data_IF_210893381788
#
_entry.id   IF_210893381788
#
_cell.length_a   1.000
_cell.length_b   1.000
_cell.length_c   1.000
_cell.angle_alpha   90.00
_cell.angle_beta   90.00
_cell.angle_gamma   90.00
#
_symmetry.space_group_name_H-M   'P 1'
#
loop_
_entity.id
_entity.type
_entity.pdbx_description
1 polymer ?
#
# COMPACT_ATOMS: atom_id res chain seq x y z
N UNK A 1 24.24 -52.54 -17.49
CA UNK A 1 24.40 -51.13 -17.08
C UNK A 1 24.90 -50.27 -17.85
N UNK A 2 25.10 -49.90 -19.17
CA UNK A 2 25.31 -48.85 -20.04
C UNK A 2 24.38 -47.81 -19.92
N UNK A 3 22.76 -48.69 -19.94
CA UNK A 3 21.82 -47.75 -20.13
C UNK A 3 21.30 -47.02 -18.85
N UNK A 4 21.49 -47.21 -17.93
CA UNK A 4 21.64 -47.10 -16.44
C UNK A 4 22.02 -46.17 -16.18
N UNK A 5 23.39 -46.13 -16.42
CA UNK A 5 24.59 -44.77 -16.28
C UNK A 5 24.40 -43.62 -17.23
N UNK A 6 23.22 -43.88 -18.38
CA UNK A 6 23.11 -43.19 -19.43
C UNK A 6 21.91 -42.34 -19.05
N UNK A 7 21.32 -42.64 -18.35
CA UNK A 7 19.65 -42.41 -18.14
C UNK A 7 20.19 -41.55 -16.80
N UNK A 8 20.62 -42.11 -15.62
CA UNK A 8 21.15 -41.30 -14.35
C UNK A 8 21.80 -39.76 -15.01
N UNK A 9 22.83 -39.95 -15.76
CA UNK A 9 23.46 -38.77 -16.46
C UNK A 9 22.59 -37.83 -17.11
N UNK A 10 21.61 -38.36 -17.73
CA UNK A 10 20.40 -37.52 -18.70
C UNK A 10 20.17 -36.60 -17.33
N UNK A 11 19.31 -37.49 -16.00
CA UNK A 11 18.82 -37.08 -15.00
C UNK A 11 19.45 -35.87 -14.31
N UNK A 12 20.65 -35.97 -14.14
CA UNK A 12 21.21 -35.18 -13.39
C UNK A 12 21.98 -33.52 -14.18
N UNK A 13 21.82 -33.97 -15.63
CA UNK A 13 21.61 -32.78 -16.22
C UNK A 13 20.01 -31.97 -16.82
N UNK A 14 19.26 -32.79 -16.48
CA UNK A 14 17.93 -31.87 -16.59
C UNK A 14 18.01 -31.02 -15.01
N UNK A 15 18.28 -31.71 -14.27
CA UNK A 15 18.58 -30.75 -12.75
C UNK A 15 18.99 -29.69 -12.70
N UNK A 16 19.97 -30.11 -13.42
CA UNK A 16 21.24 -28.62 -13.22
C UNK A 16 20.21 -27.79 -14.10
N UNK A 17 19.86 -27.99 -15.34
CA UNK A 17 18.85 -27.14 -16.06
C UNK A 17 17.82 -26.25 -15.33
N UNK A 18 16.96 -27.06 -14.48
CA UNK A 18 16.33 -26.50 -13.38
C UNK A 18 16.61 -25.81 -12.09
N UNK A 19 18.00 -26.15 -11.66
CA UNK A 19 18.34 -25.47 -10.65
C UNK A 19 19.47 -24.09 -11.60
N UNK A 20 19.46 -24.10 -12.46
CA UNK A 20 19.63 -23.08 -12.95
C UNK A 20 18.88 -21.88 -13.47
N UNK A 21 17.67 -22.76 -14.32
CA UNK A 21 16.09 -21.63 -14.16
C UNK A 21 16.07 -20.88 -13.01
N UNK A 22 15.65 -21.76 -11.92
CA UNK A 22 15.73 -21.06 -10.50
C UNK A 22 16.40 -19.99 -9.91
N UNK A 23 17.78 -20.40 -10.35
CA UNK A 23 18.95 -19.31 -10.14
C UNK A 23 18.91 -18.32 -11.00
N UNK A 24 18.52 -18.22 -12.06
CA UNK A 24 18.13 -17.16 -13.11
C UNK A 24 17.26 -16.25 -12.72
N UNK A 25 16.03 -17.23 -12.35
CA UNK A 25 15.15 -16.39 -11.74
C UNK A 25 14.90 -15.62 -10.52
N UNK A 26 15.59 -16.08 -9.52
CA UNK A 26 15.82 -15.57 -8.34
C UNK A 26 16.87 -14.13 -8.04
N UNK A 27 18.18 -14.26 -9.29
CA UNK A 27 19.33 -13.25 -9.71
C UNK A 27 18.07 -11.94 -10.31
N UNK A 28 17.54 -12.37 -11.33
CA UNK A 28 16.54 -11.26 -11.64
C UNK A 28 15.61 -10.98 -11.01
N UNK A 29 14.80 -10.98 -10.13
CA UNK A 29 14.17 -10.84 -9.36
C UNK A 29 15.17 -9.54 -8.33
N UNK A 30 16.43 -9.87 -7.77
CA UNK A 30 17.56 -10.06 -7.20
C UNK A 30 17.64 -8.38 -7.68
N UNK A 31 17.85 -8.01 -8.94
CA UNK A 31 17.84 -6.79 -9.40
C UNK A 31 17.29 -5.75 -9.86
N UNK A 32 15.98 -6.22 -10.04
CA UNK A 32 14.99 -5.41 -9.74
C UNK A 32 14.34 -5.15 -8.51
N UNK A 33 14.60 -5.63 -6.96
CA UNK A 33 14.14 -5.09 -5.60
C UNK A 33 15.20 -3.78 -4.79
N UNK A 34 16.60 -3.51 -6.11
CA UNK A 34 17.17 -2.37 -5.67
C UNK A 34 16.45 -0.99 -5.76
N UNK A 35 15.01 -1.02 -6.51
CA UNK A 35 14.13 0.32 -6.19
C UNK A 35 13.19 0.03 -5.57
N UNK A 36 12.39 1.01 -4.75
CA UNK A 36 11.48 0.76 -3.85
C UNK A 36 10.26 0.08 -4.49
N UNK A 37 10.05 -0.74 -3.78
CA UNK A 37 8.69 -1.42 -4.61
C UNK A 37 7.45 -1.34 -2.95
N UNK A 38 6.24 -1.23 -3.48
CA UNK A 38 5.10 -1.49 -2.40
C UNK A 38 4.99 -2.11 -1.74
N UNK A 39 5.34 -3.84 -2.71
CA UNK A 39 5.53 -5.24 -2.05
C UNK A 39 6.88 -6.27 -2.46
N UNK A 40 7.07 -6.92 -1.56
CA UNK A 40 8.21 -7.39 -2.12
C UNK A 40 7.97 -8.95 -1.96
N UNK A 41 8.19 -10.00 -2.96
CA UNK A 41 8.17 -11.18 -2.58
C UNK A 41 9.66 -11.77 -2.43
N UNK A 42 9.16 -11.81 -0.95
CA UNK A 42 10.24 -12.67 0.02
C UNK A 42 10.62 -13.90 0.07
N UNK A 43 11.91 -14.49 -0.60
CA UNK A 43 11.91 -16.13 -0.34
C UNK A 43 11.85 -16.14 1.14
N UNK A 44 11.45 -17.15 1.79
CA UNK A 44 11.57 -17.10 3.15
C UNK A 44 12.98 -17.30 4.02
N UNK A 45 14.15 -18.01 2.84
CA UNK A 45 15.06 -18.33 3.46
C UNK A 45 16.26 -17.13 3.69
N UNK A 46 15.74 -15.64 2.78
CA UNK A 46 16.02 -14.64 3.21
C UNK A 46 15.05 -13.64 3.78
N UNK A 47 14.20 -14.34 4.58
CA UNK A 47 13.36 -13.45 5.64
C UNK A 47 14.27 -12.42 6.05
N UNK A 48 14.99 -13.00 7.75
CA UNK A 48 16.13 -12.54 8.23
C UNK A 48 16.57 -11.21 7.43
N UNK A 49 17.03 -11.88 6.42
CA UNK A 49 18.37 -10.69 5.80
C UNK A 49 17.19 -9.52 5.58
N UNK A 50 16.22 -9.24 4.80
CA UNK A 50 15.49 -8.36 4.70
C UNK A 50 15.28 -8.02 5.48
N UNK A 51 14.50 -8.53 7.20
CA UNK A 51 14.45 -7.36 8.03
C UNK A 51 15.30 -7.16 8.93
N UNK A 52 16.53 -7.39 8.65
CA UNK A 52 17.84 -6.63 9.20
C UNK A 52 18.74 -5.42 8.39
N UNK A 53 18.16 -5.38 6.89
CA UNK A 53 19.05 -4.99 5.66
C UNK A 53 18.22 -4.27 5.04
N UNK A 54 16.66 -4.37 4.94
CA UNK A 54 15.57 -3.73 3.96
C UNK A 54 15.51 -4.58 2.82
N UNK A 55 15.58 -3.37 1.49
CA UNK A 55 15.63 -3.86 0.14
C UNK A 55 16.15 -4.04 -0.37
N UNK A 56 17.39 -3.06 0.31
CA UNK A 56 18.71 -3.70 -0.33
C UNK A 56 19.66 -4.12 -0.23
N UNK A 57 19.43 -5.00 1.06
CA UNK A 57 19.89 -6.11 1.76
C UNK A 57 19.70 -7.57 1.19
N UNK A 58 18.35 -7.44 0.75
CA UNK A 58 17.24 -8.12 0.42
C UNK A 58 17.82 -8.61 -1.33
N UNK A 59 18.26 -7.99 -2.13
CA UNK A 59 18.59 -7.79 -2.97
C UNK A 59 20.01 -8.06 -3.56
N UNK A 60 20.62 -7.79 -2.61
CA UNK A 60 22.46 -8.52 -2.70
C UNK A 60 21.77 -10.05 -2.38
N UNK A 61 21.57 -10.41 -1.66
CA UNK A 61 20.65 -11.66 -0.90
C UNK A 61 20.70 -12.64 -1.89
N UNK A 62 19.18 -12.01 -2.83
CA UNK A 62 18.81 -12.67 -3.70
C UNK A 62 19.78 -12.69 -5.27
N UNK A 63 20.48 -11.36 -5.58
CA UNK A 63 21.68 -11.77 -6.82
C UNK A 63 22.62 -12.70 -5.83
N UNK A 64 23.07 -12.99 -4.56
CA UNK A 64 24.52 -13.74 -4.68
C UNK A 64 23.60 -15.66 -4.33
N UNK A 65 22.18 -15.50 -4.16
CA UNK A 65 21.84 -16.75 -3.83
C UNK A 65 21.81 -17.08 -5.15
N UNK A 66 21.04 -16.71 -6.38
CA UNK A 66 20.95 -16.66 -7.66
C UNK A 66 21.94 -17.04 -8.32
N UNK A 67 23.47 -16.28 -7.87
CA UNK A 67 24.60 -16.87 -8.67
C UNK A 67 25.39 -18.02 -8.23
N UNK A 68 25.07 -18.37 -6.68
CA UNK A 68 25.33 -19.37 -6.27
C UNK A 68 24.68 -20.75 -6.79
N UNK A 69 23.24 -20.60 -7.46
CA UNK A 69 22.64 -21.65 -7.71
C UNK A 69 22.93 -22.18 -9.21
N UNK A 70 23.05 -21.06 -10.09
CA UNK A 70 23.75 -20.78 -11.18
C UNK A 70 25.12 -21.62 -11.51
N UNK A 71 26.06 -21.32 -10.20
CA UNK A 71 27.51 -21.53 -10.24
C UNK A 71 26.87 -23.56 -9.54
N UNK A 72 26.48 -23.78 -9.02
CA UNK A 72 26.35 -25.23 -8.97
C UNK A 72 25.57 -26.01 -10.02
N UNK A 73 24.50 -25.65 -10.51
CA UNK A 73 24.01 -25.85 -11.99
C UNK A 73 25.10 -25.60 -12.73
N UNK A 74 25.78 -25.49 -12.87
CA UNK A 74 27.28 -25.62 -14.19
C UNK A 74 28.27 -26.43 -13.82
N UNK A 75 28.47 -26.74 -12.12
CA UNK A 75 29.32 -27.46 -11.88
C UNK A 75 28.47 -28.95 -12.04
N UNK A 76 27.62 -29.27 -11.71
CA UNK A 76 26.83 -30.31 -11.77
C UNK A 76 26.49 -30.42 -13.50
N UNK A 77 26.17 -29.93 -14.48
CA UNK A 77 26.13 -30.25 -15.59
C UNK A 77 27.92 -30.46 -16.21
N UNK A 78 28.25 -29.98 -15.94
CA UNK A 78 29.86 -30.29 -16.82
C UNK A 78 30.28 -31.44 -16.10
N UNK A 79 30.09 -31.65 -15.05
CA UNK A 79 30.69 -33.31 -14.03
C UNK A 79 30.02 -34.02 -14.71
N UNK A 80 28.63 -34.43 -15.45
CA UNK A 80 27.98 -35.31 -15.74
C UNK A 80 27.96 -35.09 -17.64
N UNK A 81 28.66 -34.40 -17.50
CA UNK A 81 29.64 -34.80 -19.55
C UNK A 81 28.98 -34.04 -20.06
N UNK A 82 28.15 -32.81 -19.93
CA UNK A 82 27.35 -31.70 -20.39
C UNK A 82 28.30 -30.54 -20.89
N UNK A 83 28.19 -30.06 -22.51
CA UNK A 83 28.90 -29.16 -22.92
C UNK A 83 28.39 -27.74 -22.24
N UNK A 84 29.37 -27.33 -21.86
CA UNK A 84 29.41 -25.50 -20.56
C UNK A 84 28.66 -24.77 -22.01
N UNK A 85 28.74 -24.64 -23.25
CA UNK A 85 27.81 -23.58 -23.89
C UNK A 85 26.69 -23.84 -23.77
N UNK A 86 25.95 -24.77 -23.50
CA UNK A 86 24.42 -25.38 -24.15
C UNK A 86 23.41 -24.52 -22.39
N UNK A 87 24.29 -25.14 -21.55
CA UNK A 87 24.12 -24.55 -20.65
C UNK A 87 23.67 -23.20 -20.58
N UNK A 88 25.19 -22.31 -21.01
CA UNK A 88 25.02 -20.31 -20.81
C UNK A 88 23.97 -20.36 -21.87
N UNK A 89 23.84 -20.69 -23.39
CA UNK A 89 23.01 -20.17 -24.15
C UNK A 89 21.14 -20.38 -23.65
N UNK A 90 21.06 -21.73 -22.62
CA UNK A 90 20.20 -21.52 -21.71
C UNK A 90 19.37 -20.93 -20.93
N UNK A 91 21.10 -20.39 -20.19
CA UNK A 91 21.37 -19.50 -19.14
C UNK A 91 20.61 -17.69 -19.10
N UNK A 92 21.23 -17.79 -20.80
CA UNK A 92 20.78 -16.72 -21.25
C UNK A 92 19.45 -16.54 -21.42
N UNK A 93 19.10 -17.13 -22.21
CA UNK A 93 17.32 -17.30 -22.23
C UNK A 93 16.36 -17.34 -21.33
N UNK A 94 17.05 -17.91 -20.19
CA UNK A 94 16.17 -17.91 -18.57
C UNK A 94 15.88 -16.67 -18.30
N UNK A 95 17.49 -16.36 -18.14
CA UNK A 95 17.65 -14.63 -17.65
C UNK A 95 16.85 -13.64 -18.54
N UNK A 96 16.77 -13.76 -19.62
CA UNK A 96 15.76 -12.83 -21.03
C UNK A 96 14.17 -12.80 -20.35
N UNK A 97 13.98 -14.52 -20.40
CA UNK A 97 12.66 -15.03 -20.35
C UNK A 97 12.17 -14.54 -18.81
N UNK A 98 12.71 -14.70 -17.83
CA UNK A 98 12.88 -14.15 -16.39
C UNK A 98 12.28 -12.46 -16.31
N UNK A 99 13.16 -11.69 -17.00
CA UNK A 99 12.42 -10.29 -17.28
C UNK A 99 11.47 -10.08 -17.83
N UNK A 100 11.26 -10.40 -19.14
CA UNK A 100 9.90 -10.58 -20.02
C UNK A 100 8.76 -10.87 -19.08
N UNK A 101 8.70 -11.84 -18.13
CA UNK A 101 7.72 -12.28 -17.19
C UNK A 101 7.58 -10.99 -16.43
N UNK A 102 8.50 -10.70 -15.51
CA UNK A 102 9.19 -9.81 -14.05
C UNK A 102 8.01 -8.41 -14.90
N UNK A 103 8.54 -8.21 -16.32
CA UNK A 103 8.12 -6.89 -16.76
C UNK A 103 6.64 -7.00 -17.50
N UNK A 104 6.37 -8.34 -17.95
CA UNK A 104 4.83 -8.40 -18.20
C UNK A 104 3.70 -8.76 -17.61
N UNK A 105 4.57 -9.31 -16.58
CA UNK A 105 3.50 -9.38 -15.11
C UNK A 105 3.35 -8.67 -14.36
N UNK A 106 4.78 -7.40 -13.88
CA UNK A 106 4.61 -6.24 -13.56
C UNK A 106 3.63 -5.27 -13.92
N UNK A 107 2.13 -5.51 -13.64
CA UNK A 107 1.40 -4.53 -14.00
C UNK A 107 2.10 -3.15 -13.16
N UNK A 108 2.42 -1.69 -13.51
CA UNK A 108 2.86 -1.15 -12.33
C UNK A 108 3.17 -1.56 -11.03
N UNK A 109 4.45 -2.00 -10.78
CA UNK A 109 5.05 -1.86 -9.34
C UNK A 109 4.58 -0.61 -8.83
N UNK A 110 3.32 -0.17 -7.73
CA UNK A 110 2.77 0.65 -7.61
C UNK A 110 3.64 1.31 -6.95
N UNK A 111 4.73 2.27 -7.34
CA UNK A 111 5.40 3.28 -6.45
C UNK A 111 5.07 3.77 -5.28
N UNK A 112 5.62 4.10 -4.53
CA UNK A 112 5.50 4.86 -2.78
C UNK A 112 4.51 6.37 -2.89
N UNK A 113 5.38 6.47 -4.81
CA UNK A 113 5.00 7.94 -5.37
C UNK A 113 3.05 7.49 -5.85
N UNK A 114 2.77 6.39 -6.39
CA UNK A 114 1.59 6.61 -6.88
C UNK A 114 -0.08 5.97 -6.21
N UNK A 115 0.62 5.66 -4.55
CA UNK A 115 -0.11 5.60 -3.33
C UNK A 115 -0.01 6.82 -3.31
N UNK A 116 0.79 7.72 -3.11
CA UNK A 116 0.95 8.71 -2.46
C UNK A 116 -0.37 9.91 -3.29
N UNK A 117 -0.10 9.76 -4.55
CA UNK A 117 -0.84 10.31 -5.53
C UNK A 117 -2.56 10.46 -5.70
N UNK A 118 -2.50 8.54 -5.52
CA UNK A 118 -4.20 7.90 -5.27
C UNK A 118 -4.55 9.10 -3.97
N UNK A 119 -3.69 9.03 -2.87
CA UNK A 119 -4.02 9.20 -1.70
C UNK A 119 -4.37 10.85 -1.85
N UNK A 120 -3.64 11.69 -2.15
CA UNK A 120 -3.80 13.38 -2.72
C UNK A 120 -4.96 13.04 -3.34
N UNK A 121 -5.38 12.59 -4.60
CA UNK A 121 -6.26 12.58 -5.01
C UNK A 121 -7.76 12.62 -4.61
N UNK A 122 -7.73 11.21 -4.18
CA UNK A 122 -8.84 10.82 -3.27
C UNK A 122 -9.30 11.98 -2.18
N UNK A 123 -8.08 12.06 -1.51
CA UNK A 123 -8.42 13.54 -0.24
C UNK A 123 -8.80 14.83 -0.76
N UNK A 124 -8.26 15.56 -2.05
CA UNK A 124 -9.03 16.78 -2.41
C UNK A 124 -10.29 16.21 -3.36
N UNK A 125 -10.76 15.25 -3.56
CA UNK A 125 -12.08 14.77 -4.51
C UNK A 125 -12.91 14.69 -2.90
N UNK A 126 -12.67 14.22 -1.49
CA UNK A 126 -13.31 14.19 -0.66
C UNK A 126 -13.48 16.01 -0.14
N UNK A 127 -12.67 16.61 -0.34
CA UNK A 127 -12.33 18.13 -0.02
C UNK A 127 -13.49 18.73 -1.03
N UNK A 128 -13.53 18.35 -2.09
CA UNK A 128 -14.69 19.19 -2.74
C UNK A 128 -16.27 18.32 -2.12
N UNK A 129 -16.24 17.22 -2.25
CA UNK A 129 -17.53 16.93 -1.84
C UNK A 129 -17.77 17.22 -0.32
N UNK A 130 -17.19 17.28 0.49
CA UNK A 130 -17.54 17.87 2.36
C UNK A 130 -17.55 19.69 1.28
N UNK A 131 -16.63 20.26 1.13
CA UNK A 131 -16.68 21.94 0.87
C UNK A 131 -18.67 21.89 -0.03
N UNK A 132 -18.85 21.32 -1.32
CA UNK A 132 -20.09 21.14 -2.02
C UNK A 132 -21.23 20.67 -1.31
N UNK A 133 -20.99 20.05 0.00
CA UNK A 133 -22.00 19.25 0.59
C UNK A 133 -23.04 20.18 1.00
N UNK A 134 -24.67 19.98 0.77
CA UNK A 134 -25.81 20.81 0.81
C UNK A 134 -25.99 20.22 2.19
N UNK A 135 -27.21 20.82 2.97
CA UNK A 135 -27.79 20.51 4.24
C UNK A 135 -28.81 19.11 3.57
N UNK A 136 -28.44 18.04 4.60
CA UNK A 136 -29.30 16.63 4.18
C UNK A 136 -30.79 16.58 4.21
N UNK A 137 -31.91 16.10 3.88
CA UNK A 137 -33.01 16.03 4.87
C UNK A 137 -33.02 14.57 5.29
N UNK A 138 -33.04 14.80 6.55
CA UNK A 138 -33.19 13.91 7.93
C UNK A 138 -34.55 13.21 8.05
N UNK A 139 -35.05 12.28 8.40
CA UNK A 139 -36.08 11.67 8.85
C UNK A 139 -35.55 11.73 10.18
N UNK A 140 -34.75 11.57 10.35
CA UNK A 140 -34.12 11.45 12.27
C UNK A 140 -34.17 12.97 12.64
N UNK A 141 -34.73 13.13 13.64
CA UNK A 141 -35.20 14.50 14.81
C UNK A 141 -34.21 14.53 15.45
N UNK A 142 -33.14 13.16 16.20
CA UNK A 142 -31.62 13.36 16.30
C UNK A 142 -30.85 13.95 15.82
N UNK A 143 -30.94 13.42 14.46
CA UNK A 143 -29.79 14.19 13.95
C UNK A 143 -29.92 15.43 13.15
N UNK A 144 -31.08 15.95 12.64
CA UNK A 144 -31.58 16.90 12.52
C UNK A 144 -31.09 18.34 13.94
N UNK A 145 -31.50 17.70 14.63
CA UNK A 145 -31.08 18.60 16.63
C UNK A 145 -29.79 18.71 16.35
N UNK A 146 -29.18 17.76 16.43
CA UNK A 146 -27.33 18.04 16.44
C UNK A 146 -26.88 18.64 15.37
N UNK A 147 -27.40 18.34 13.89
CA UNK A 147 -26.86 19.61 12.60
C UNK A 147 -27.03 20.81 12.86
N UNK A 148 -28.51 21.46 13.98
CA UNK A 148 -29.00 22.54 13.92
C UNK A 148 -28.26 23.32 15.08
N UNK A 149 -28.10 22.17 16.23
CA UNK A 149 -26.54 23.04 17.21
C UNK A 149 -25.38 22.97 16.10
N UNK A 150 -24.44 22.48 16.06
CA UNK A 150 -23.64 22.58 15.23
C UNK A 150 -23.38 23.87 14.93
N UNK A 151 -24.64 24.09 13.30
CA UNK A 151 -24.83 25.29 13.01
C UNK A 151 -24.60 26.33 13.93
N UNK A 152 -25.30 26.57 14.91
CA UNK A 152 -25.76 27.47 15.73
C UNK A 152 -24.29 27.79 16.45
N UNK A 153 -23.65 26.65 16.90
CA UNK A 153 -22.21 26.57 17.36
C UNK A 153 -21.10 27.41 16.33
N UNK A 154 -21.47 27.06 15.44
CA UNK A 154 -20.45 28.00 14.36
C UNK A 154 -20.82 29.39 14.47
N UNK A 155 -22.20 29.89 14.32
CA UNK A 155 -22.34 31.33 13.94
C UNK A 155 -21.97 31.79 15.67
N UNK A 156 -21.93 31.67 17.07
CA UNK A 156 -21.61 31.59 18.73
C UNK A 156 -19.96 32.14 18.06
N UNK A 157 -19.31 31.09 17.51
CA UNK A 157 -18.14 30.70 17.63
C UNK A 157 -17.01 32.12 16.79
N UNK A 158 -17.89 31.99 15.45
CA UNK A 158 -17.74 33.23 14.70
C UNK A 158 -17.39 34.38 15.57
N UNK A 159 -19.08 34.65 15.75
CA UNK A 159 -18.92 36.08 16.67
C UNK A 159 -18.42 36.32 18.32
N UNK A 160 -17.93 35.09 18.92
CA UNK A 160 -16.77 34.99 20.13
C UNK A 160 -15.50 35.69 19.36
N UNK A 161 -15.04 35.26 18.26
CA UNK A 161 -13.93 35.11 17.71
C UNK A 161 -13.73 36.92 17.34
N UNK A 162 -14.62 37.03 16.48
CA UNK A 162 -14.58 38.58 16.76
C UNK A 162 -14.70 39.70 16.94
N UNK A 163 -15.49 39.17 18.09
CA UNK A 163 -15.48 39.83 19.61
C UNK A 163 -14.02 40.06 20.12
N UNK A 164 -13.37 39.09 19.63
CA UNK A 164 -12.10 38.65 20.90
C UNK A 164 -12.35 38.24 22.44
N UNK A 165 -14.02 38.06 22.38
CA UNK A 165 -14.24 37.54 23.71
C UNK A 165 -13.85 36.08 24.04
N UNK A 166 -12.34 36.37 24.81
CA UNK A 166 -11.79 34.73 25.15
C UNK A 166 -12.96 33.85 25.96
N UNK A 167 -13.69 34.57 26.89
CA UNK A 167 -15.08 33.99 27.85
C UNK A 167 -15.66 33.01 27.11
N UNK A 168 -16.85 33.72 25.80
CA UNK A 168 -17.63 33.07 25.02
C UNK A 168 -16.69 31.97 24.02
N UNK A 169 -15.15 32.39 23.77
CA UNK A 169 -14.29 31.23 23.42
C UNK A 169 -14.16 29.88 23.95
N UNK A 170 -13.94 29.81 25.12
CA UNK A 170 -14.22 29.10 26.06
C UNK A 170 -15.19 28.19 26.19
N UNK A 171 -16.48 28.72 26.16
CA UNK A 171 -17.67 28.52 26.24
C UNK A 171 -18.25 27.52 25.26
N UNK A 172 -17.48 28.32 23.64
CA UNK A 172 -17.68 27.32 23.01
C UNK A 172 -16.99 26.22 22.53
N UNK A 173 -15.80 26.01 23.07
CA UNK A 173 -14.89 25.09 23.00
C UNK A 173 -15.56 24.08 24.06
N UNK A 174 -15.87 23.98 25.19
CA UNK A 174 -16.51 23.36 25.85
C UNK A 174 -18.00 22.82 25.15
N UNK A 175 -18.87 23.71 24.57
CA UNK A 175 -20.12 23.39 23.96
C UNK A 175 -19.33 22.40 22.26
N UNK A 176 -18.49 22.82 21.41
CA UNK A 176 -18.06 21.97 20.72
C UNK A 176 -17.66 19.88 21.35
N UNK A 177 -16.48 20.76 22.29
CA UNK A 177 -16.34 19.07 23.09
C UNK A 177 -17.22 18.32 23.43
N UNK A 178 -18.30 19.01 23.72
CA UNK A 178 -19.83 17.99 24.20
C UNK A 178 -20.44 17.53 22.53
N UNK A 179 -20.62 18.42 21.67
CA UNK A 179 -21.40 17.60 20.65
C UNK A 179 -20.65 16.96 19.50
N UNK A 180 -18.97 17.14 19.80
CA UNK A 180 -18.23 16.22 18.71
C UNK A 180 -17.75 14.82 19.83
N UNK A 181 -17.72 14.84 20.91
CA UNK A 181 -17.44 14.05 21.73
C UNK A 181 -19.10 12.90 22.46
N UNK A 182 -19.81 13.60 22.44
CA UNK A 182 -21.17 12.70 23.34
C UNK A 182 -22.15 12.64 22.66
N UNK A 183 -22.63 13.61 21.31
CA UNK A 183 -24.14 14.17 20.97
C UNK A 183 -23.50 13.67 19.83
N UNK A 184 -22.66 13.42 18.90
CA UNK A 184 -22.25 12.64 17.58
C UNK A 184 -22.20 10.89 18.28
N UNK A 185 -21.85 10.27 19.16
CA UNK A 185 -21.93 9.05 19.03
C UNK A 185 -23.34 8.52 19.33
N UNK A 186 -24.11 9.50 19.78
CA UNK A 186 -25.58 9.23 19.83
C UNK A 186 -26.12 9.46 18.32
N UNK A 187 -26.33 9.83 17.84
CA UNK A 187 -26.42 10.51 16.57
C UNK A 187 -25.97 9.15 15.34
N UNK A 188 -24.49 9.12 15.75
CA UNK A 188 -23.80 8.45 14.53
C UNK A 188 -24.27 6.93 14.52
N UNK A 189 -24.73 6.37 16.08
CA UNK A 189 -25.45 4.90 16.00
C UNK A 189 -26.74 4.79 15.43
N UNK A 190 -27.71 5.93 15.20
CA UNK A 190 -28.85 6.14 14.79
C UNK A 190 -29.08 5.78 12.88
N UNK A 191 -28.20 7.25 12.40
CA UNK A 191 -28.17 7.37 11.53
C UNK A 191 -27.15 6.26 10.70
N UNK A 192 -26.15 5.86 10.99
CA UNK A 192 -25.11 4.53 10.76
C UNK A 192 -25.26 3.89 9.85
N UNK A 193 -27.11 3.34 9.76
CA UNK A 193 -27.72 2.04 9.12
C UNK A 193 -27.97 2.62 7.74
N UNK A 194 -28.15 4.13 7.77
CA UNK A 194 -29.59 4.86 7.17
C UNK A 194 -28.55 5.48 5.68
N UNK A 195 -29.44 5.54 4.69
CA UNK A 195 -28.97 5.49 3.12
C UNK A 195 -28.16 7.32 3.51
N UNK A 196 -28.92 7.92 4.47
CA UNK A 196 -28.74 9.29 4.24
C UNK A 196 -27.25 9.23 4.81
N UNK A 197 -26.88 8.44 5.76
CA UNK A 197 -25.48 8.83 6.84
C UNK A 197 -24.28 9.32 5.91
N UNK A 198 -23.94 9.17 4.68
CA UNK A 198 -23.09 9.61 3.56
C UNK A 198 -23.48 10.87 3.86
N UNK A 199 -24.28 11.39 3.48
CA UNK A 199 -24.59 13.18 3.33
C UNK A 199 -24.57 14.05 4.44
N UNK A 200 -25.19 13.11 5.85
CA UNK A 200 -25.06 13.75 6.92
C UNK A 200 -23.26 13.72 7.16
N UNK A 201 -22.85 12.65 7.25
CA UNK A 201 -21.41 12.84 7.55
C UNK A 201 -20.58 14.12 6.81
N UNK A 202 -20.83 13.93 5.46
CA UNK A 202 -20.43 15.21 4.43
C UNK A 202 -20.51 16.44 5.11
N UNK A 203 -21.86 16.92 4.89
CA UNK A 203 -22.24 17.75 5.71
C UNK A 203 -21.66 18.72 7.27
N UNK A 204 -21.61 17.23 7.46
CA UNK A 204 -21.19 17.43 9.31
C UNK A 204 -19.71 17.31 9.56
N UNK A 205 -18.98 17.09 8.49
CA UNK A 205 -17.35 17.23 8.59
C UNK A 205 -17.50 18.72 7.55
N UNK A 206 -18.38 19.69 6.79
CA UNK A 206 -18.14 20.98 6.35
C UNK A 206 -18.60 21.86 7.40
N UNK A 207 -19.39 21.71 8.24
CA UNK A 207 -19.32 22.88 9.47
C UNK A 207 -18.45 22.36 10.50
N UNK A 208 -18.02 21.32 10.27
CA UNK A 208 -17.10 21.21 11.64
C UNK A 208 -15.51 21.70 11.12
N UNK A 209 -15.30 21.82 9.75
CA UNK A 209 -14.21 22.05 9.25
C UNK A 209 -13.96 24.09 9.10
N UNK A 210 -15.38 24.31 9.07
CA UNK A 210 -15.69 26.08 9.20
C UNK A 210 -15.86 26.24 10.32
N UNK A 211 -16.16 25.50 11.47
CA UNK A 211 -15.95 25.99 12.81
C UNK A 211 -14.02 26.10 13.06
N UNK A 212 -13.52 24.91 12.86
CA UNK A 212 -12.17 24.64 12.61
C UNK A 212 -11.48 25.71 11.86
N UNK A 213 -11.44 26.08 10.76
CA UNK A 213 -11.13 28.00 10.56
C UNK A 213 -11.10 29.16 11.34
N UNK A 214 -12.47 29.10 11.85
CA UNK A 214 -12.57 30.40 12.55
C UNK A 214 -11.72 30.10 14.10
N UNK A 215 -11.68 28.90 14.40
CA UNK A 215 -10.43 28.68 15.78
C UNK A 215 -9.22 29.26 15.04
N UNK A 216 -8.61 29.23 13.88
CA UNK A 216 -7.60 29.12 14.01
C UNK A 216 -7.01 30.92 13.13
N UNK A 217 -8.24 31.11 13.38
CA UNK A 217 -8.09 32.91 12.93
C UNK A 217 -7.84 33.91 14.34
#
# INVERSE_FOLDING_TARGET
MADTNNLISTAEKVKAFAMGFVGAGIFSMGTTYFSEQAEYRIPRILWPVYELSGNIGLAIGMILLGSLLVFYAYRKFISNGGKAIYLLIFLVVAILGSYAIIFSTGKKSTSINDVRESLEENQKKTEKEITNSDRPDLEGELANNYLDQLEALKIKYEKAVNQKDKTKIDECENEYLNLVSVEFGKVAKEIGAKPEYRDFALYNAKVLNEIQVSRTK
#
